data_IF_512528850500
#
_entry.id   IF_512528850500
#
_cell.length_a   1.000
_cell.length_b   1.000
_cell.length_c   1.000
_cell.angle_alpha   90.00
_cell.angle_beta   90.00
_cell.angle_gamma   90.00
#
_symmetry.space_group_name_H-M   'P 1'
#
loop_
_entity.id
_entity.type
_entity.pdbx_description
1 polymer ?
#
# COMPACT_ATOMS: atom_id res chain seq x y z
N UNK A 1 7.67 -20.90 -21.83
CA UNK A 1 7.30 -20.26 -20.48
C UNK A 1 8.42 -19.62 -19.80
N UNK A 2 10.07 -18.83 -20.38
CA UNK A 2 10.55 -17.56 -19.82
C UNK A 2 9.46 -16.35 -20.59
N UNK A 3 9.11 -16.84 -21.30
CA UNK A 3 7.63 -15.17 -21.73
C UNK A 3 6.59 -15.16 -21.57
N UNK A 4 5.91 -16.01 -20.90
CA UNK A 4 5.26 -15.96 -20.31
C UNK A 4 5.27 -15.31 -18.78
N UNK A 5 6.35 -15.84 -18.17
CA UNK A 5 7.13 -15.08 -16.97
C UNK A 5 7.69 -14.05 -17.20
N UNK A 6 7.73 -13.36 -18.26
CA UNK A 6 8.20 -12.16 -18.35
C UNK A 6 7.15 -11.41 -18.86
N UNK A 7 5.90 -11.24 -19.46
CA UNK A 7 5.04 -10.76 -19.56
C UNK A 7 4.34 -10.11 -18.07
N UNK A 8 3.87 -11.65 -17.26
CA UNK A 8 3.40 -11.28 -16.10
C UNK A 8 4.47 -10.17 -15.28
N UNK A 9 5.33 -10.80 -14.69
CA UNK A 9 6.42 -9.57 -13.61
C UNK A 9 6.26 -8.16 -14.75
N UNK A 10 6.41 -8.36 -15.84
CA UNK A 10 6.36 -6.46 -16.19
C UNK A 10 5.03 -5.80 -16.09
N UNK A 11 4.09 -6.24 -16.16
CA UNK A 11 2.54 -6.02 -15.84
C UNK A 11 2.58 -5.56 -14.39
N UNK A 12 2.91 -6.43 -13.59
CA UNK A 12 3.12 -6.32 -12.16
C UNK A 12 3.88 -5.21 -11.59
N UNK A 13 4.48 -4.49 -12.39
CA UNK A 13 6.08 -3.39 -11.92
C UNK A 13 4.76 -2.27 -11.58
N UNK A 14 4.60 -1.83 -12.67
CA UNK A 14 3.78 -0.70 -12.90
C UNK A 14 2.84 -0.26 -11.88
N UNK A 15 2.08 -1.61 -11.53
CA UNK A 15 0.66 -1.71 -10.45
C UNK A 15 1.86 -1.62 -8.96
N UNK A 16 3.08 -1.96 -8.95
CA UNK A 16 3.64 -2.13 -7.30
C UNK A 16 4.18 -0.93 -7.48
N UNK A 17 4.53 -0.27 -8.54
CA UNK A 17 5.14 1.48 -7.96
C UNK A 17 4.32 2.01 -7.93
N UNK A 18 2.87 2.47 -8.85
CA UNK A 18 2.06 3.28 -8.18
C UNK A 18 1.22 2.98 -6.84
N UNK A 19 1.17 1.76 -6.13
CA UNK A 19 0.53 1.44 -4.89
C UNK A 19 2.22 1.81 -3.54
N UNK A 20 3.27 1.75 -4.32
CA UNK A 20 3.74 2.48 -3.21
C UNK A 20 4.41 3.91 -3.59
N UNK A 21 4.02 4.50 -4.70
CA UNK A 21 3.62 6.38 -4.83
C UNK A 21 2.47 6.33 -3.89
N UNK A 22 1.76 5.69 -3.53
CA UNK A 22 0.37 5.83 -2.98
C UNK A 22 0.17 5.52 -1.53
N UNK A 23 1.18 4.71 -1.46
CA UNK A 23 1.52 4.39 0.39
C UNK A 23 2.77 5.06 0.79
N UNK A 24 3.78 6.13 -0.01
CA UNK A 24 4.28 6.98 0.13
C UNK A 24 3.47 8.14 0.52
N UNK A 25 2.56 8.30 -0.43
CA UNK A 25 1.88 9.68 -0.12
C UNK A 25 1.56 9.49 1.43
N UNK A 26 0.42 8.51 1.30
CA UNK A 26 0.06 8.62 3.00
C UNK A 26 0.95 8.64 4.01
N UNK A 27 1.68 8.57 3.95
CA UNK A 27 3.03 8.28 4.84
C UNK A 27 3.72 9.64 4.91
N UNK A 28 3.89 10.59 3.59
CA UNK A 28 4.12 11.54 3.64
C UNK A 28 3.07 13.01 4.30
N UNK A 29 1.56 12.46 3.62
CA UNK A 29 0.57 13.09 4.17
C UNK A 29 0.73 13.45 6.14
N UNK A 30 0.63 12.01 6.69
CA UNK A 30 1.10 11.98 8.39
C UNK A 30 1.71 12.46 8.65
N UNK A 31 2.95 12.57 7.86
CA UNK A 31 4.15 13.70 8.37
C UNK A 31 3.90 14.84 8.40
N UNK A 32 3.15 15.33 7.71
CA UNK A 32 2.91 16.89 7.41
C UNK A 32 1.80 17.81 8.17
N UNK A 33 0.98 16.38 8.51
CA UNK A 33 -0.49 16.51 9.39
C UNK A 33 0.47 16.79 10.57
N UNK A 34 1.26 16.14 11.09
CA UNK A 34 1.79 16.49 12.64
C UNK A 34 2.68 17.81 12.31
N UNK A 35 2.93 17.83 11.04
CA UNK A 35 3.86 19.41 11.42
C UNK A 35 2.48 20.66 11.69
N UNK A 36 1.92 20.79 10.93
CA UNK A 36 0.76 21.62 10.98
C UNK A 36 -0.30 21.58 11.93
N UNK A 37 -0.35 20.76 12.56
CA UNK A 37 -1.32 20.52 13.80
C UNK A 37 -0.34 21.37 15.05
N UNK A 38 0.73 21.10 15.05
CA UNK A 38 1.94 21.75 15.99
C UNK A 38 1.97 23.09 15.56
N UNK A 39 1.66 23.57 14.04
CA UNK A 39 2.17 25.13 13.80
C UNK A 39 1.15 25.99 13.73
N UNK A 40 -0.33 25.56 13.81
CA UNK A 40 -1.08 25.82 13.13
C UNK A 40 -2.14 26.55 14.32
N UNK A 41 -2.63 27.81 14.53
CA UNK A 41 -3.56 28.13 15.20
C UNK A 41 -5.04 27.22 14.83
N UNK A 42 -5.64 26.97 13.63
CA UNK A 42 -6.79 26.56 12.82
C UNK A 42 -6.39 24.87 13.10
N UNK A 43 -6.60 24.58 14.31
CA UNK A 43 -5.86 22.87 14.39
C UNK A 43 -7.27 21.57 13.60
N UNK A 44 -8.55 22.40 14.23
CA UNK A 44 -9.72 21.71 14.15
C UNK A 44 -9.81 21.63 12.14
N UNK A 45 -10.02 22.71 11.23
CA UNK A 45 -9.71 22.24 9.93
C UNK A 45 -8.64 22.11 9.30
N UNK A 46 -7.60 21.84 9.82
CA UNK A 46 -6.24 20.98 9.39
C UNK A 46 -6.70 19.84 9.37
N UNK A 47 -7.25 19.10 10.55
CA UNK A 47 -7.39 17.88 10.57
C UNK A 47 -8.27 17.09 10.08
N UNK A 48 -9.58 17.80 9.95
CA UNK A 48 -10.57 17.73 9.43
C UNK A 48 -10.68 17.28 8.03
N UNK A 49 -9.68 18.39 6.75
CA UNK A 49 -9.36 18.22 5.86
C UNK A 49 -8.21 16.73 5.90
N UNK A 50 -7.27 16.69 6.29
CA UNK A 50 -6.28 16.05 6.22
C UNK A 50 -7.16 14.50 6.48
N UNK A 51 -8.15 14.00 7.40
CA UNK A 51 -8.61 13.30 7.62
C UNK A 51 -9.33 12.65 6.50
N UNK A 52 -10.25 13.16 5.88
CA UNK A 52 -10.69 13.31 4.38
C UNK A 52 -9.83 12.91 3.31
N UNK A 53 -8.34 13.59 2.94
CA UNK A 53 -7.27 13.28 2.64
C UNK A 53 -7.01 11.75 2.45
N UNK A 54 -7.07 11.36 4.14
CA UNK A 54 -6.40 10.17 4.41
C UNK A 54 -7.22 8.87 4.20
N UNK A 55 -8.30 9.26 4.29
CA UNK A 55 -9.96 8.24 3.55
C UNK A 55 -9.95 8.09 2.00
N UNK A 56 -9.45 9.52 1.10
CA UNK A 56 -9.01 9.20 -0.28
C UNK A 56 -8.30 8.39 -0.77
N UNK A 57 -6.92 8.58 -0.17
CA UNK A 57 -5.73 8.04 0.01
C UNK A 57 -6.28 6.69 0.15
N UNK A 58 -6.64 6.14 1.16
CA UNK A 58 -6.92 4.67 1.62
C UNK A 58 -7.58 4.27 0.83
N UNK A 59 -9.06 4.94 0.09
CA UNK A 59 -9.78 4.36 -0.65
C UNK A 59 -9.08 3.76 -1.97
N UNK A 60 -8.08 4.73 -2.15
CA UNK A 60 -7.44 4.69 -3.94
C UNK A 60 -6.37 3.48 -3.53
N UNK A 61 -5.75 3.14 -2.45
CA UNK A 61 -5.21 2.33 -2.09
C UNK A 61 -5.77 0.55 -2.47
N UNK A 62 -6.95 0.74 -1.75
CA UNK A 62 -7.97 -0.29 -1.82
C UNK A 62 -8.71 -0.54 -3.16
N UNK A 63 -8.60 0.37 -3.77
CA UNK A 63 -9.20 0.43 -5.51
C UNK A 63 -8.08 -0.35 -6.07
N UNK A 64 -7.01 0.27 -6.02
CA UNK A 64 -5.15 -0.26 -6.49
C UNK A 64 -5.64 -1.53 -6.29
N UNK A 65 -5.41 -2.10 -5.07
CA UNK A 65 -5.64 -3.81 -4.37
C UNK A 65 -6.30 -4.53 -4.96
N UNK A 66 -7.61 -3.79 -5.57
CA UNK A 66 -8.75 -5.10 -6.37
C UNK A 66 -8.32 -4.82 -7.79
N UNK A 67 -7.83 -3.55 -8.60
CA UNK A 67 -6.96 -3.78 -9.57
C UNK A 67 -5.95 -4.65 -9.70
N UNK A 68 -5.27 -5.05 -8.66
CA UNK A 68 -4.43 -5.57 -8.59
C UNK A 68 -4.49 -7.40 -8.91
N UNK A 69 -5.54 -7.18 -7.64
CA UNK A 69 -5.67 -8.79 -7.60
C UNK A 69 -6.36 -9.39 -8.75
N UNK A 70 -6.95 -8.43 -9.39
CA UNK A 70 -8.05 -8.99 -11.25
C UNK A 70 -6.93 -8.71 -12.03
N UNK A 71 -5.56 -8.06 -12.16
CA UNK A 71 -5.01 -8.44 -13.02
C UNK A 71 -3.89 -10.08 -12.71
N UNK A 72 -3.43 -10.26 -11.84
CA UNK A 72 -3.27 -12.05 -11.14
C UNK A 72 -3.94 -12.64 -11.53
N UNK A 73 -5.49 -12.50 -11.20
CA UNK A 73 -6.26 -13.43 -11.88
C UNK A 73 -5.80 -14.39 -12.97
N UNK A 74 -5.09 -14.22 -13.77
CA UNK A 74 -4.43 -15.02 -15.31
C UNK A 74 -3.29 -15.92 -14.88
N UNK A 75 -2.61 -15.43 -14.05
CA UNK A 75 -1.29 -16.12 -13.00
C UNK A 75 -1.87 -17.18 -12.25
N UNK A 76 -2.75 -16.50 -11.38
CA UNK A 76 -3.20 -17.79 -10.44
C UNK A 76 -3.51 -18.92 -11.37
N UNK A 77 -4.94 -18.69 -11.87
CA UNK A 77 -5.38 -19.65 -12.97
C UNK A 77 -4.14 -20.52 -13.94
N UNK A 78 -3.39 -20.10 -14.39
CA UNK A 78 -2.33 -20.57 -15.11
C UNK A 78 -1.44 -21.54 -14.06
N UNK A 79 -0.92 -20.98 -13.06
CA UNK A 79 0.11 -21.33 -12.09
C UNK A 79 -0.86 -23.20 -11.30
N UNK A 80 -2.31 -22.57 -10.71
CA UNK A 80 -3.21 -23.77 -10.56
C UNK A 80 -3.32 -25.05 -11.48
N UNK A 81 -3.44 -24.52 -12.85
CA UNK A 81 -3.19 -25.54 -13.83
C UNK A 81 -1.80 -26.10 -13.98
N UNK A 82 -0.99 -25.68 -13.41
CA UNK A 82 0.39 -26.10 -13.04
C UNK A 82 0.53 -27.03 -11.71
N UNK A 83 -0.45 -27.17 -10.74
CA UNK A 83 -0.77 -27.79 -9.84
C UNK A 83 -0.25 -27.34 -8.27
N UNK A 84 0.19 -25.84 -8.42
CA UNK A 84 0.54 -25.37 -7.47
C UNK A 84 -1.03 -24.86 -6.31
N UNK A 85 -0.92 -25.20 -4.95
CA UNK A 85 -1.73 -24.72 -4.47
C UNK A 85 -2.22 -23.11 -4.31
N UNK A 86 -3.40 -22.51 -3.90
CA UNK A 86 -3.89 -21.48 -4.31
C UNK A 86 -3.45 -20.43 -3.16
N UNK A 87 -3.54 -21.60 -1.90
CA UNK A 87 -2.79 -20.73 -0.92
C UNK A 87 -1.21 -19.62 -1.03
N UNK A 88 -0.20 -20.43 -1.58
CA UNK A 88 1.29 -19.90 -1.94
C UNK A 88 1.44 -18.68 -2.98
N UNK A 89 0.26 -18.76 -3.69
CA UNK A 89 -0.34 -17.35 -4.33
C UNK A 89 -0.79 -16.28 -2.88
N UNK A 90 -1.78 -16.29 -2.51
CA UNK A 90 -2.07 -15.60 -1.55
C UNK A 90 -0.59 -14.98 -0.73
N UNK A 91 -0.41 -16.13 -0.52
CA UNK A 91 1.31 -15.32 0.74
C UNK A 91 1.84 -14.64 -0.24
N UNK A 92 2.36 -15.29 -1.07
CA UNK A 92 3.71 -14.61 -2.25
C UNK A 92 3.47 -13.02 -2.20
N UNK A 93 2.03 -12.86 -2.58
CA UNK A 93 1.54 -11.40 -3.34
C UNK A 93 0.99 -10.66 -1.77
N UNK A 94 0.69 -11.29 -0.39
CA UNK A 94 0.66 -10.49 0.57
C UNK A 94 1.75 -10.58 1.33
N UNK A 95 3.15 -11.04 1.15
CA UNK A 95 3.93 -10.44 1.71
C UNK A 95 4.83 -9.43 0.31
N UNK A 96 4.87 -9.64 -0.77
CA UNK A 96 5.30 -8.38 -1.72
C UNK A 96 4.31 -6.78 -1.16
N UNK A 97 3.22 -7.25 -0.62
CA UNK A 97 2.91 -5.91 -0.18
C UNK A 97 3.19 -5.25 0.99
N UNK A 98 3.36 -6.23 1.90
CA UNK A 98 3.64 -5.64 3.02
C UNK A 98 5.13 -5.22 2.72
N UNK A 99 5.58 -5.75 1.77
CA UNK A 99 7.58 -5.08 1.52
C UNK A 99 7.41 -3.96 1.03
N UNK A 100 6.50 -3.70 0.23
CA UNK A 100 6.15 -2.18 -0.40
C UNK A 100 5.45 -1.09 0.73
N UNK A 101 4.76 -1.39 1.82
CA UNK A 101 4.41 -0.80 2.41
C UNK A 101 4.78 -0.16 3.18
N UNK A 102 6.16 -1.17 4.31
CA UNK A 102 7.50 -1.43 4.73
C UNK A 102 8.21 -0.52 4.13
N UNK A 103 8.54 -1.24 2.73
CA UNK A 103 9.77 0.18 2.13
C UNK A 103 9.06 1.88 2.26
N UNK A 104 8.12 1.93 1.81
CA UNK A 104 7.49 2.98 1.79
C UNK A 104 7.23 4.17 2.92
N UNK A 105 6.87 3.35 3.94
CA UNK A 105 6.98 3.41 5.34
C UNK A 105 8.49 4.03 5.60
N UNK A 106 9.15 3.53 5.26
CA UNK A 106 11.05 3.74 5.85
C UNK A 106 10.74 5.52 4.60
N UNK A 107 10.79 5.38 3.61
CA UNK A 107 10.95 6.32 2.76
C UNK A 107 10.26 7.95 3.00
N UNK A 108 9.57 7.64 3.70
CA UNK A 108 8.13 8.29 4.22
C UNK A 108 9.12 9.09 5.67
N UNK A 109 9.82 8.19 6.39
CA UNK A 109 10.49 8.65 7.52
C UNK A 109 11.61 9.56 7.32
N UNK A 110 12.65 8.62 6.39
CA UNK A 110 13.75 9.24 5.70
C UNK A 110 13.12 10.75 5.21
N UNK A 111 12.41 11.18 4.43
CA UNK A 111 11.94 12.75 4.04
C UNK A 111 11.45 13.43 4.90
N UNK A 112 10.45 12.87 5.98
CA UNK A 112 10.43 14.17 7.29
C UNK A 112 11.53 14.13 8.04
N UNK A 113 12.35 13.30 8.43
CA UNK A 113 14.00 13.58 9.39
C UNK A 113 14.51 14.74 8.32
N UNK A 114 14.62 14.86 7.10
CA UNK A 114 15.02 15.30 6.55
C UNK A 114 14.52 16.95 6.68
N UNK A 115 13.23 16.91 6.01
CA UNK A 115 12.16 18.41 6.76
C UNK A 115 12.08 18.47 7.78
N UNK A 116 12.37 18.06 9.17
CA UNK A 116 12.58 17.91 10.56
C UNK A 116 14.15 19.15 10.79
N UNK A 117 15.25 18.52 9.91
CA UNK A 117 16.76 19.19 10.13
C UNK A 117 16.40 20.30 9.30
N UNK A 118 15.45 20.45 8.59
CA UNK A 118 15.81 21.89 7.83
C UNK A 118 14.60 22.58 8.03
N UNK A 119 14.10 22.44 9.05
CA UNK A 119 12.61 23.78 9.44
C UNK A 119 12.60 23.52 11.12
N UNK A 120 12.85 22.74 11.64
CA UNK A 120 12.69 23.08 13.14
C UNK A 120 14.40 23.65 13.76
N UNK A 121 14.33 24.41 14.20
CA UNK A 121 14.64 25.16 15.48
C UNK A 121 14.19 24.79 16.67
N UNK A 122 14.15 23.74 17.31
CA UNK A 122 14.71 23.57 18.45
C UNK A 122 13.11 23.28 19.23
N UNK A 123 11.53 23.25 18.84
CA UNK A 123 10.46 22.62 19.58
C UNK A 123 9.68 21.27 18.89
N UNK A 124 10.43 20.60 18.17
CA UNK A 124 9.33 19.09 18.14
C UNK A 124 10.05 17.99 18.92
N UNK A 125 9.66 17.10 19.93
CA UNK A 125 10.81 15.79 19.99
C UNK A 125 11.11 14.68 19.30
N UNK A 126 11.77 14.46 18.22
CA UNK A 126 11.88 13.24 17.39
C UNK A 126 11.19 11.78 17.44
N UNK A 127 11.43 12.00 19.57
CA UNK A 127 10.50 10.53 19.93
C UNK A 127 9.10 10.59 19.58
N UNK A 128 8.43 11.66 20.01
CA UNK A 128 6.84 11.98 19.57
C UNK A 128 6.22 11.72 18.25
N UNK A 129 7.14 12.00 17.23
CA UNK A 129 7.33 11.75 15.53
C UNK A 129 7.42 10.06 15.24
N UNK A 130 8.20 9.73 16.30
CA UNK A 130 8.15 7.95 15.92
C UNK A 130 7.47 7.09 16.03
N UNK A 131 6.47 7.84 17.13
CA UNK A 131 5.55 7.19 17.84
C UNK A 131 3.96 7.31 17.12
N UNK A 132 4.05 8.65 16.59
CA UNK A 132 2.99 8.62 15.33
C UNK A 132 3.21 7.83 14.42
N UNK A 133 4.30 8.10 13.68
CA UNK A 133 4.57 6.96 12.63
C UNK A 133 4.18 5.69 12.80
N UNK A 134 4.73 5.05 14.19
CA UNK A 134 4.63 4.07 14.71
C UNK A 134 2.89 3.32 15.03
N UNK A 135 2.31 4.35 15.32
CA UNK A 135 0.74 3.85 15.41
C UNK A 135 0.36 4.20 14.24
N UNK A 136 0.60 5.05 13.59
CA UNK A 136 -0.08 4.73 11.45
C UNK A 136 0.19 3.82 11.27
N UNK A 137 1.60 2.77 11.20
CA UNK A 137 1.96 1.60 10.75
C UNK A 137 1.45 0.66 11.36
N UNK A 138 0.70 0.00 13.05
CA UNK A 138 0.17 -0.79 13.57
C UNK A 138 -1.40 -0.55 13.56
N UNK A 139 -1.81 1.15 12.64
CA UNK A 139 -3.13 0.43 12.30
C UNK A 139 -3.33 0.37 11.14
N UNK A 140 -2.55 1.44 10.06
CA UNK A 140 -2.41 1.05 8.50
C UNK A 140 -2.89 -0.16 8.13
N UNK A 141 -1.46 -0.74 8.65
CA UNK A 141 -0.70 -1.82 7.91
C UNK A 141 -1.48 -3.01 7.88
N UNK A 142 -2.28 -3.27 9.16
CA UNK A 142 -3.06 -4.66 9.49
C UNK A 142 -5.09 -4.18 8.73
N UNK A 143 -5.13 -3.40 8.57
CA UNK A 143 -6.07 -2.59 7.46
C UNK A 143 -6.07 -2.90 6.34
N UNK A 144 -5.12 -2.59 5.54
CA UNK A 144 -4.29 -2.86 4.47
C UNK A 144 -4.05 -3.97 4.03
N UNK A 145 -3.69 -5.00 5.24
CA UNK A 145 -3.16 -6.24 4.71
C UNK A 145 -4.35 -6.97 4.55
N UNK A 146 -5.79 -6.77 5.60
CA UNK A 146 -7.12 -7.30 5.60
C UNK A 146 -7.73 -7.13 4.12
N UNK A 147 -7.83 -5.50 3.56
CA UNK A 147 -8.33 -5.36 2.75
C UNK A 147 -7.88 -6.29 1.79
N UNK A 148 -6.14 -6.16 1.26
CA UNK A 148 -5.51 -7.04 0.13
C UNK A 148 -6.07 -8.58 0.29
N UNK A 149 -6.07 -8.99 1.82
CA UNK A 149 -6.19 -10.41 1.95
C UNK A 149 -7.30 -10.52 1.25
N UNK A 150 -8.54 -9.49 1.52
CA UNK A 150 -10.22 -9.99 0.86
C UNK A 150 -10.41 -9.97 -0.71
N UNK A 151 -9.51 -9.03 -1.09
CA UNK A 151 -9.75 -9.05 -2.76
C UNK A 151 -9.36 -10.07 -3.22
N UNK A 152 -7.86 -10.61 -2.64
CA UNK A 152 -7.33 -11.92 -3.42
C UNK A 152 -8.04 -12.99 -2.77
N UNK A 153 -8.14 -13.13 -1.77
CA UNK A 153 -9.64 -14.50 -1.26
C UNK A 153 -10.33 -14.44 -2.27
N UNK A 154 -11.38 -13.26 -3.15
CA UNK A 154 -12.33 -13.17 -3.75
C UNK A 154 -12.20 -13.62 -4.86
N UNK A 155 -11.01 -13.52 -5.68
CA UNK A 155 -10.27 -13.17 -6.83
C UNK A 155 -10.09 -15.16 -6.31
N UNK A 156 -9.63 -15.80 -5.81
CA UNK A 156 -9.37 -16.75 -5.94
C UNK A 156 -10.73 -18.27 -5.64
N UNK A 157 -11.86 -17.42 -5.73
CA UNK A 157 -12.83 -18.85 -5.56
C UNK A 157 -13.21 -18.20 -6.66
N UNK A 158 -13.14 -17.78 -7.74
CA UNK A 158 -13.05 -17.71 -9.47
C UNK A 158 -12.68 -19.39 -10.17
N UNK A 159 -13.52 -20.07 -10.94
CA UNK A 159 -12.78 -20.74 -11.18
C UNK A 159 -11.59 -20.39 -12.39
N UNK A 160 -10.84 -21.51 -12.35
CA UNK A 160 -9.24 -21.41 -12.87
C UNK A 160 -9.90 -20.82 -14.29
N UNK A 161 -10.73 -21.70 -15.17
CA UNK A 161 -11.26 -21.59 -16.84
C UNK A 161 -11.83 -19.99 -17.16
N UNK A 162 -12.10 -19.51 -16.11
CA UNK A 162 -12.86 -17.80 -16.23
C UNK A 162 -11.82 -16.73 -15.88
N UNK A 163 -10.75 -17.48 -15.26
CA UNK A 163 -9.75 -16.27 -14.84
C UNK A 163 -9.12 -16.62 -16.08
N UNK A 164 -8.76 -17.48 -16.94
CA UNK A 164 -8.11 -17.72 -18.39
C UNK A 164 -8.62 -16.95 -19.62
N UNK A 165 -10.30 -16.98 -19.13
CA UNK A 165 -10.66 -16.70 -20.06
C UNK A 165 -10.66 -15.16 -19.85
N UNK A 166 -10.72 -14.09 -19.41
CA UNK A 166 -10.53 -12.83 -18.96
C UNK A 166 -9.32 -12.26 -20.19
N UNK A 167 -8.73 -13.45 -20.95
CA UNK A 167 -7.44 -12.65 -21.67
C UNK A 167 -8.10 -13.48 -23.40
N UNK A 168 -9.22 -13.90 -23.61
CA UNK A 168 -9.21 -14.30 -24.90
C UNK A 168 -10.61 -13.02 -25.56
#
# INVERSE_FOLDING_TARGET
>A
MRDLIKIGLSRSRAVFILLGALYLAVYLQVSVLFFLILTSKIQMLVISGYTIGTLGLLGGITGAHFLVAGKYSYEMGNLETIGFPRWFYITTYLIQFVLVQLISCLVGLLCFQILYIFITSDNVSFSQLAIVHLKTILTVLPLQVISCAAGLWYQSRSEPFLLIKERI
#
